data_IF_934354172732
#
_entry.id   IF_934354172732
#
_cell.length_a   1.000
_cell.length_b   1.000
_cell.length_c   1.000
_cell.angle_alpha   90.00
_cell.angle_beta   90.00
_cell.angle_gamma   90.00
#
_symmetry.space_group_name_H-M   'P 1'
#
loop_
_entity.id
_entity.type
_entity.pdbx_description
1 polymer ?
#
# COMPACT_ATOMS: atom_id res chain seq x y z
N UNK A 1 5.91 -18.92 -11.40
CA UNK A 1 5.44 -17.60 -11.00
C UNK A 1 4.25 -17.37 -9.47
N UNK A 2 4.35 -18.18 -8.73
CA UNK A 2 3.49 -18.12 -7.66
C UNK A 2 4.09 -17.70 -6.86
N UNK A 3 5.53 -17.87 -6.46
CA UNK A 3 6.02 -16.97 -5.45
C UNK A 3 6.15 -15.43 -5.32
N UNK A 4 6.02 -14.54 -6.87
CA UNK A 4 5.60 -13.30 -6.89
C UNK A 4 4.80 -12.81 -6.30
N UNK A 5 3.65 -13.67 -6.46
CA UNK A 5 2.24 -13.20 -6.28
C UNK A 5 2.12 -13.12 -4.58
N UNK A 6 2.64 -14.01 -4.00
CA UNK A 6 2.32 -13.90 -2.28
C UNK A 6 3.02 -12.52 -1.94
N UNK A 7 4.66 -12.35 -3.02
CA UNK A 7 5.02 -11.32 -2.28
C UNK A 7 4.68 -10.19 -2.27
N UNK A 8 3.92 -9.45 -3.34
CA UNK A 8 2.79 -8.55 -3.48
C UNK A 8 1.69 -8.54 -2.71
N UNK A 9 1.58 -9.49 -2.28
CA UNK A 9 0.04 -9.15 -1.42
C UNK A 9 1.17 -9.29 0.22
N UNK A 10 1.96 -9.78 0.32
CA UNK A 10 2.21 -9.64 1.89
C UNK A 10 3.21 -8.03 1.70
N UNK A 11 3.85 -7.81 0.53
CA UNK A 11 3.93 -6.41 0.74
C UNK A 11 3.04 -5.43 1.02
N UNK A 12 1.65 -5.51 0.21
CA UNK A 12 0.53 -4.60 0.48
C UNK A 12 0.12 -4.71 2.14
N UNK A 13 0.25 -5.68 2.62
CA UNK A 13 -0.55 -5.59 3.83
C UNK A 13 0.29 -5.27 4.83
N UNK A 14 1.59 -6.03 4.51
CA UNK A 14 2.89 -5.14 5.53
C UNK A 14 2.97 -3.84 5.66
N UNK A 15 2.95 -2.62 4.24
CA UNK A 15 2.62 -1.37 3.86
C UNK A 15 1.42 -0.92 4.73
N UNK A 16 0.12 -2.14 3.89
CA UNK A 16 -0.95 -0.84 4.82
C UNK A 16 -0.74 -1.57 6.34
N UNK A 17 -0.17 -2.27 7.17
CA UNK A 17 -0.12 -2.56 8.08
C UNK A 17 0.76 -1.09 9.14
N UNK A 18 1.78 -1.01 8.63
CA UNK A 18 2.66 0.37 8.73
C UNK A 18 2.27 1.37 8.64
N UNK A 19 1.44 1.47 7.87
CA UNK A 19 0.25 2.92 7.49
C UNK A 19 -0.54 2.97 8.64
N UNK A 20 -1.18 1.68 9.04
CA UNK A 20 -1.92 2.00 10.10
C UNK A 20 -1.55 2.47 11.33
N UNK A 21 -0.29 1.55 11.21
CA UNK A 21 0.63 2.50 13.06
C UNK A 21 0.92 3.25 13.38
N UNK A 22 1.17 4.27 12.20
CA UNK A 22 1.24 5.83 12.25
C UNK A 22 0.07 6.28 12.12
N UNK A 23 -1.39 5.95 12.21
CA UNK A 23 -2.45 6.60 11.87
C UNK A 23 -2.48 6.53 14.11
N UNK A 24 -2.20 5.19 14.49
CA UNK A 24 -2.51 4.86 15.67
C UNK A 24 -1.78 5.26 16.51
N UNK A 25 -0.10 5.67 16.68
CA UNK A 25 0.23 6.28 17.21
C UNK A 25 1.45 7.32 16.54
N UNK A 26 1.14 8.69 16.68
CA UNK A 26 1.14 9.85 15.81
C UNK A 26 3.25 9.46 15.91
N UNK A 27 3.80 9.17 16.74
CA UNK A 27 5.24 9.00 16.63
C UNK A 27 6.05 8.52 15.54
N UNK A 28 4.76 7.23 15.27
CA UNK A 28 5.40 6.09 14.21
C UNK A 28 4.75 6.68 12.95
N UNK A 29 4.24 7.99 12.76
CA UNK A 29 4.29 8.71 11.07
C UNK A 29 5.74 8.60 10.20
N UNK A 30 6.40 8.43 10.82
CA UNK A 30 8.03 8.10 9.91
C UNK A 30 8.12 6.49 9.37
N UNK A 31 7.01 5.47 10.03
CA UNK A 31 6.68 4.32 8.72
C UNK A 31 5.99 4.83 7.94
N UNK A 32 5.05 5.36 7.83
CA UNK A 32 4.48 5.70 6.80
C UNK A 32 5.00 5.64 5.48
N UNK A 33 6.33 6.42 5.39
CA UNK A 33 7.45 6.34 4.47
C UNK A 33 7.87 5.43 3.97
N UNK A 34 8.20 4.41 4.93
CA UNK A 34 8.89 3.54 4.80
C UNK A 34 8.32 2.13 4.58
N UNK A 35 7.13 2.32 4.52
CA UNK A 35 5.29 1.55 4.01
C UNK A 35 5.52 1.41 2.88
N UNK A 36 5.82 2.80 1.89
CA UNK A 36 6.07 2.59 0.35
C UNK A 36 7.40 2.14 0.11
N UNK A 37 8.53 2.17 0.74
CA UNK A 37 9.38 1.55 0.06
C UNK A 37 9.74 0.19 -0.14
N UNK A 38 8.90 -0.99 0.30
CA UNK A 38 8.94 -1.96 -0.37
C UNK A 38 7.96 -2.07 -1.71
N UNK A 39 7.23 -1.49 -1.65
CA UNK A 39 6.01 -1.71 -2.80
C UNK A 39 6.38 -1.06 -4.08
N UNK A 40 7.52 0.29 -3.61
CA UNK A 40 8.23 0.92 -4.73
C UNK A 40 9.24 0.00 -5.13
N UNK A 41 10.02 -0.88 -4.38
CA UNK A 41 10.86 -1.61 -5.19
C UNK A 41 10.40 -3.29 -5.27
N UNK A 42 9.34 -3.19 -5.39
CA UNK A 42 9.27 -4.35 -5.86
C UNK A 42 7.65 -4.02 -7.35
N UNK A 43 7.15 -2.99 -7.21
CA UNK A 43 6.59 -2.25 -8.58
C UNK A 43 7.78 -1.88 -9.32
N UNK A 44 8.27 -1.02 -9.26
CA UNK A 44 9.53 -0.97 -9.77
C UNK A 44 10.70 -2.10 -10.61
N UNK A 45 10.84 -3.20 -10.07
CA UNK A 45 11.48 -4.52 -10.33
C UNK A 45 10.80 -4.93 -12.01
N UNK A 46 9.58 -4.91 -11.28
CA UNK A 46 8.66 -6.52 -12.66
C UNK A 46 7.81 -5.35 -13.63
N UNK A 47 8.05 -4.47 -13.76
CA UNK A 47 7.39 -3.80 -14.69
C UNK A 47 5.73 -3.92 -15.17
N UNK A 48 4.87 -4.45 -14.30
CA UNK A 48 3.49 -4.84 -14.61
C UNK A 48 2.55 -4.18 -13.70
N UNK A 49 1.85 -2.94 -14.03
CA UNK A 49 0.86 -2.31 -13.39
C UNK A 49 -0.47 -3.38 -12.55
N UNK A 50 -0.48 -4.20 -12.92
CA UNK A 50 -1.37 -5.36 -12.80
C UNK A 50 -1.11 -5.94 -11.40
N UNK A 51 0.09 -6.07 -11.14
CA UNK A 51 0.86 -6.13 -9.54
C UNK A 51 1.06 -5.22 -8.73
N UNK A 52 1.18 -4.24 -9.26
CA UNK A 52 1.44 -3.06 -8.03
C UNK A 52 0.01 -2.36 -7.92
N UNK A 53 -0.93 -2.33 -8.71
CA UNK A 53 -2.59 -2.25 -7.96
C UNK A 53 -2.81 -2.90 -7.49
N UNK A 54 -2.63 -4.31 -7.26
CA UNK A 54 -2.71 -5.55 -6.82
C UNK A 54 -2.36 -5.28 -4.96
N UNK A 55 -1.22 -5.23 -5.03
CA UNK A 55 -0.39 -4.53 -3.96
C UNK A 55 -1.08 -3.30 -3.03
N UNK A 56 -1.60 -2.14 -4.03
CA UNK A 56 -2.28 -1.07 -3.23
C UNK A 56 -3.86 -1.51 -2.87
N UNK A 57 -4.08 -2.53 -3.21
CA UNK A 57 -5.62 -3.16 -3.23
C UNK A 57 -5.26 -3.60 -1.69
N UNK A 58 -4.41 -4.96 -1.46
CA UNK A 58 -4.02 -5.02 -0.02
C UNK A 58 -3.34 -4.25 0.76
N UNK A 59 -2.48 -3.23 0.54
CA UNK A 59 -2.34 -2.34 1.65
C UNK A 59 -4.08 -1.34 1.75
N UNK A 60 -4.49 -0.79 0.64
CA UNK A 60 -5.78 -0.21 1.14
C UNK A 60 -6.16 -0.90 2.67
N UNK A 61 -6.84 -2.66 1.62
CA UNK A 61 -7.29 -3.60 2.99
C UNK A 61 -7.13 -3.44 3.87
N UNK A 62 -5.58 -3.76 4.38
CA UNK A 62 -4.62 -3.49 5.50
C UNK A 62 -4.61 -2.66 6.34
N UNK A 63 -4.90 -1.33 5.93
CA UNK A 63 -4.62 -0.09 6.65
C UNK A 63 -6.52 0.23 7.16
N UNK A 64 -7.46 0.31 5.88
CA UNK A 64 -8.59 0.66 6.80
C UNK A 64 -9.43 -0.26 7.67
N UNK A 65 -9.33 -1.59 7.41
CA UNK A 65 -9.70 -2.84 8.26
C UNK A 65 -9.73 -2.37 9.89
N UNK A 66 -8.20 -2.41 10.25
CA UNK A 66 -7.46 -1.79 11.92
C UNK A 66 -8.28 -0.39 11.90
N UNK A 67 -8.67 0.27 11.24
CA UNK A 67 -9.01 1.82 11.11
C UNK A 67 -10.18 1.80 11.35
N UNK A 68 -10.98 0.78 10.77
CA UNK A 68 -12.58 0.80 11.67
C UNK A 68 -13.08 0.39 12.89
N UNK A 69 -11.94 -1.01 13.19
CA UNK A 69 -11.89 -1.37 14.54
C UNK A 69 -11.83 -0.21 15.53
N UNK A 70 -10.95 0.75 15.20
CA UNK A 70 -10.22 1.45 15.99
C UNK A 70 -11.42 2.34 16.31
N UNK A 71 -11.70 3.26 15.59
CA UNK A 71 -12.61 4.15 15.48
C UNK A 71 -13.81 3.87 15.62
N UNK A 72 -14.84 2.50 15.78
CA UNK A 72 -16.14 2.05 15.66
C UNK A 72 -16.55 2.68 14.53
N UNK A 73 -16.38 3.06 13.18
CA UNK A 73 -17.30 4.01 12.55
C UNK A 73 -18.28 2.95 11.51
N UNK A 74 -19.40 3.98 11.84
CA UNK A 74 -20.65 3.02 10.79
C UNK A 74 -20.29 2.59 9.81
N UNK A 75 -21.48 1.03 9.39
CA UNK A 75 -20.93 0.80 8.49
C UNK A 75 -20.89 0.96 6.63
N UNK A 76 -21.67 2.41 6.46
CA UNK A 76 -21.84 3.44 5.88
C UNK A 76 -20.74 3.79 5.49
N UNK A 77 -20.05 4.48 6.30
CA UNK A 77 -19.01 5.42 6.34
C UNK A 77 -17.69 4.18 5.81
N UNK A 78 -17.42 3.60 6.10
CA UNK A 78 -16.49 2.54 6.36
C UNK A 78 -16.68 1.86 4.96
N UNK A 79 -17.17 1.31 4.34
CA UNK A 79 -17.83 1.52 2.59
C UNK A 79 -17.03 2.13 2.00
N UNK A 80 -17.25 3.72 2.11
CA UNK A 80 -17.19 4.34 1.51
C UNK A 80 -15.44 4.62 1.67
N UNK A 81 -15.25 5.01 2.87
CA UNK A 81 -14.00 4.98 2.86
C UNK A 81 -12.76 4.06 2.46
N UNK A 82 -12.93 2.84 2.91
CA UNK A 82 -12.67 1.41 2.59
C UNK A 82 -11.97 1.57 0.53
N UNK A 83 -13.58 1.90 -0.36
CA UNK A 83 -13.26 2.09 -1.17
C UNK A 83 -12.40 3.10 -1.94
N UNK A 84 -12.05 4.22 -1.39
CA UNK A 84 -11.65 5.78 -1.46
C UNK A 84 -10.66 5.25 -1.59
N UNK A 85 -10.31 5.08 -0.38
CA UNK A 85 -8.18 4.50 0.34
C UNK A 85 -7.73 3.49 -0.56
N UNK A 86 -8.65 2.37 -0.70
CA UNK A 86 -8.24 1.71 -1.92
C UNK A 86 -8.08 1.93 -3.17
N UNK A 87 -8.72 2.83 -3.62
CA UNK A 87 -8.53 3.59 -5.03
C UNK A 87 -7.36 4.28 -5.21
N UNK A 88 -6.88 5.28 -3.96
CA UNK A 88 -6.23 6.40 -3.64
C UNK A 88 -5.05 5.38 -3.77
N UNK A 89 -4.21 4.61 -3.10
CA UNK A 89 -3.58 3.46 -2.80
C UNK A 89 -2.99 2.52 -4.34
N UNK A 90 -4.21 2.65 -4.97
CA UNK A 90 -4.41 1.54 -6.15
C UNK A 90 -3.53 2.44 -7.43
N UNK A 91 -4.10 3.82 -7.15
CA UNK A 91 -3.45 4.81 -8.34
C UNK A 91 -2.29 5.41 -8.17
N UNK A 92 -2.13 5.36 -6.23
CA UNK A 92 -0.54 5.98 -6.32
C UNK A 92 0.56 5.11 -6.66
N UNK A 93 0.18 3.73 -5.84
CA UNK A 93 1.44 2.50 -6.45
C UNK A 93 1.39 2.42 -8.11
N UNK A 94 0.77 2.68 -9.07
CA UNK A 94 0.53 2.71 -10.44
C UNK A 94 0.93 3.95 -10.92
N UNK A 95 0.88 5.32 -10.27
CA UNK A 95 1.77 6.81 -10.61
C UNK A 95 3.38 6.01 -10.42
N UNK A 96 4.01 5.59 -9.13
CA UNK A 96 5.41 5.28 -9.06
C UNK A 96 6.02 4.49 -9.96
N UNK A 97 5.36 3.29 -10.10
CA UNK A 97 5.82 2.55 -11.38
C UNK A 97 5.16 3.04 -12.73
N UNK A 98 4.72 4.04 -13.07
CA UNK A 98 4.99 4.88 -13.96
C UNK A 98 5.62 5.47 -14.53
N UNK A 99 5.86 6.82 -13.91
CA UNK A 99 6.49 7.74 -13.47
C UNK A 99 8.17 7.83 -13.08
N UNK A 100 8.07 7.31 -11.87
CA UNK A 100 9.25 6.79 -11.20
C UNK A 100 10.33 5.99 -12.28
N UNK A 101 11.48 6.83 -12.25
CA UNK A 101 12.62 6.15 -13.20
C UNK A 101 13.65 5.42 -12.46
N UNK A 102 14.00 4.14 -13.00
CA UNK A 102 14.80 3.02 -12.43
C UNK A 102 15.86 3.37 -11.71
N UNK A 103 16.83 4.65 -12.42
CA UNK A 103 18.76 4.98 -11.99
C UNK A 103 18.31 5.66 -10.44
N UNK A 104 16.79 6.17 -10.27
CA UNK A 104 17.38 6.76 -8.57
C UNK A 104 16.99 5.45 -7.66
N UNK A 105 16.09 3.87 -7.81
CA UNK A 105 16.53 3.31 -7.08
C UNK A 105 17.11 2.23 -6.83
N UNK A 106 17.27 1.70 -8.12
CA UNK A 106 17.65 0.56 -8.09
C UNK A 106 19.50 0.24 -8.35
N UNK A 107 20.18 1.70 -8.76
CA UNK A 107 21.68 1.82 -9.09
C UNK A 107 21.21 1.21 -10.51
N UNK A 108 22.61 1.52 -11.21
CA UNK A 108 22.75 0.73 -12.77
C UNK A 108 22.45 -0.59 -12.86
#
# INVERSE_FOLDING_TARGET
>A
MRNSLHRYRLAGVAGGLLLGAGQFLGYLCVFQLIALLPLMVFALRDKRPRWAALAGLYMGIAYTIPQMVYLRMPVPVTVILLVWMTIHLMLLCMAIAYFLPRHVILGP
#
